data_IF_977921205515
#
_entry.id   IF_977921205515
#
_cell.length_a   1.000
_cell.length_b   1.000
_cell.length_c   1.000
_cell.angle_alpha   90.00
_cell.angle_beta   90.00
_cell.angle_gamma   90.00
#
_symmetry.space_group_name_H-M   'P 1'
#
loop_
_entity.id
_entity.type
_entity.pdbx_description
1 polymer ?
#
# COMPACT_ATOMS: atom_id res chain seq x y z
N UNK A 1 -37.00 11.27 -5.20
CA UNK A 1 -36.08 11.47 -4.24
C UNK A 1 -37.58 11.18 -2.83
N UNK A 2 -36.86 10.59 -2.15
CA UNK A 2 -37.77 10.73 -0.24
C UNK A 2 -37.30 12.26 0.16
N UNK A 3 -38.05 12.31 1.13
CA UNK A 3 -38.01 13.37 1.91
C UNK A 3 -36.83 13.45 2.83
N UNK A 4 -36.44 12.10 3.14
CA UNK A 4 -35.01 11.84 4.35
C UNK A 4 -34.03 11.94 3.01
N UNK A 5 -34.04 11.61 1.39
CA UNK A 5 -32.61 11.99 0.82
C UNK A 5 -32.34 13.00 0.43
N UNK A 6 -33.59 14.05 0.16
CA UNK A 6 -33.47 15.76 0.50
C UNK A 6 -32.87 16.54 1.42
N UNK A 7 -33.39 16.00 2.79
CA UNK A 7 -32.78 16.61 3.76
C UNK A 7 -31.46 16.30 4.00
N UNK A 8 -30.98 15.00 3.78
CA UNK A 8 -29.78 14.16 3.54
C UNK A 8 -28.87 15.07 2.53
N UNK A 9 -28.91 15.46 1.79
CA UNK A 9 -28.36 16.15 0.13
C UNK A 9 -28.49 17.95 1.03
N UNK A 10 -29.09 18.08 1.41
CA UNK A 10 -29.22 19.47 1.71
C UNK A 10 -27.87 19.91 3.18
N UNK A 11 -28.19 19.11 4.10
CA UNK A 11 -27.52 19.24 5.37
C UNK A 11 -25.91 18.55 4.37
N UNK A 12 -25.27 18.04 3.41
CA UNK A 12 -24.21 17.69 3.27
C UNK A 12 -23.58 19.34 2.79
N UNK A 13 -24.32 19.57 1.70
CA UNK A 13 -24.24 20.74 1.46
C UNK A 13 -23.54 22.00 2.36
N UNK A 14 -24.54 22.05 3.18
CA UNK A 14 -24.39 23.03 4.12
C UNK A 14 -22.93 22.88 5.09
N UNK A 15 -23.02 21.58 5.27
CA UNK A 15 -21.64 21.22 6.04
C UNK A 15 -20.37 21.34 5.49
N UNK A 16 -20.38 21.01 4.01
CA UNK A 16 -19.22 21.47 3.21
C UNK A 16 -18.89 22.55 3.46
N UNK A 17 -19.74 23.76 2.63
CA UNK A 17 -19.76 24.77 3.24
C UNK A 17 -19.58 25.52 4.83
N UNK A 18 -19.81 25.04 5.42
CA UNK A 18 -19.04 25.40 7.02
C UNK A 18 -18.14 24.52 7.27
N UNK A 19 -17.17 24.03 6.86
CA UNK A 19 -15.91 22.60 6.98
C UNK A 19 -14.56 24.15 6.54
N UNK A 20 -13.55 23.58 7.87
CA UNK A 20 -12.41 24.48 7.17
C UNK A 20 -11.43 23.63 7.06
N UNK A 21 -10.56 23.91 6.62
CA UNK A 21 -9.01 22.76 6.36
C UNK A 21 -8.54 21.93 7.20
N UNK A 22 -9.11 22.56 8.96
CA UNK A 22 -8.48 21.63 10.19
C UNK A 22 -9.65 20.49 10.26
N UNK A 23 -11.00 20.50 9.57
CA UNK A 23 -11.97 19.99 10.17
C UNK A 23 -12.17 18.45 9.83
N UNK A 24 -12.03 17.25 10.66
CA UNK A 24 -11.83 15.97 10.08
C UNK A 24 -13.20 15.52 9.46
N UNK A 25 -13.27 15.29 7.93
CA UNK A 25 -14.38 14.96 7.05
C UNK A 25 -14.54 13.61 7.69
N UNK A 26 -15.91 13.26 7.31
CA UNK A 26 -16.92 11.90 7.50
C UNK A 26 -16.76 11.14 6.37
N UNK A 27 -16.07 10.07 5.73
CA UNK A 27 -15.81 9.51 4.49
C UNK A 27 -16.37 8.16 4.53
N UNK A 28 -17.10 8.09 3.49
CA UNK A 28 -17.87 6.58 3.64
C UNK A 28 -16.31 5.69 2.71
N UNK A 29 -16.27 4.29 3.17
CA UNK A 29 -14.85 4.00 2.23
C UNK A 29 -15.59 2.53 2.31
N UNK A 30 -14.76 1.58 1.99
CA UNK A 30 -15.01 0.23 1.87
C UNK A 30 -13.50 -0.63 2.66
N UNK A 31 -13.94 -1.63 2.90
CA UNK A 31 -12.32 -1.83 3.78
C UNK A 31 -11.72 -2.83 2.16
N UNK A 32 -10.49 -2.11 2.16
CA UNK A 32 -9.76 -2.74 0.97
C UNK A 32 -8.14 -3.76 1.94
N UNK A 33 -7.28 -3.20 2.51
CA UNK A 33 -6.01 -4.01 3.21
C UNK A 33 -5.67 -2.98 4.72
N UNK A 34 -6.00 -3.90 5.73
CA UNK A 34 -5.93 -3.51 7.16
C UNK A 34 -4.58 -2.40 7.29
N UNK A 35 -3.94 -2.91 6.84
CA UNK A 35 -2.28 -1.56 6.90
C UNK A 35 -2.47 -0.57 6.19
N UNK A 36 -3.15 -0.69 5.25
CA UNK A 36 -2.89 0.60 4.19
C UNK A 36 -4.47 1.79 5.28
N UNK A 37 -5.24 0.74 5.18
CA UNK A 37 -6.58 1.78 6.24
C UNK A 37 -5.90 2.82 7.40
N UNK A 38 -4.89 1.49 8.11
CA UNK A 38 -4.40 1.69 9.65
C UNK A 38 -3.56 3.36 8.83
N UNK A 39 -2.77 3.26 8.01
CA UNK A 39 -1.86 4.40 7.70
C UNK A 39 -2.70 5.94 6.79
N UNK A 40 -3.90 5.25 6.32
CA UNK A 40 -5.06 6.42 5.91
C UNK A 40 -5.36 7.03 7.01
N UNK A 41 -5.92 6.14 8.07
CA UNK A 41 -6.48 6.68 8.92
C UNK A 41 -5.63 7.80 10.08
N UNK A 42 -4.41 7.69 9.84
CA UNK A 42 -3.45 8.81 10.37
C UNK A 42 -3.72 10.33 9.35
N UNK A 43 -4.48 10.52 8.51
CA UNK A 43 -4.72 11.95 8.57
C UNK A 43 -5.61 12.66 9.16
N UNK A 44 -6.17 11.82 10.31
CA UNK A 44 -7.44 12.59 11.30
C UNK A 44 -8.84 12.34 10.94
N UNK A 45 -8.79 12.05 9.64
CA UNK A 45 -10.43 12.12 9.54
C UNK A 45 -11.41 10.90 9.70
N UNK A 46 -12.65 10.73 9.74
CA UNK A 46 -13.34 9.81 10.17
C UNK A 46 -13.69 8.76 8.44
N UNK A 47 -13.25 7.50 9.00
CA UNK A 47 -13.60 6.86 7.89
C UNK A 47 -15.00 5.71 8.41
N UNK A 48 -16.17 5.58 7.56
CA UNK A 48 -17.09 4.88 8.01
C UNK A 48 -17.06 3.92 7.07
N UNK A 49 -16.53 2.63 7.02
CA UNK A 49 -16.57 1.87 6.21
C UNK A 49 -17.66 0.52 5.95
N UNK A 50 -18.64 0.80 4.78
CA UNK A 50 -19.57 -0.06 3.94
C UNK A 50 -19.35 -1.54 4.76
N UNK A 51 -20.22 -2.55 5.30
CA UNK A 51 -19.85 -4.04 4.96
C UNK A 51 -20.34 -4.42 3.45
N UNK A 52 -19.26 -4.43 2.76
CA UNK A 52 -19.49 -4.96 1.38
C UNK A 52 -18.27 -5.65 0.89
N UNK A 53 -17.92 -6.57 0.64
CA UNK A 53 -17.14 -7.50 0.42
C UNK A 53 -16.14 -8.11 1.97
N UNK A 54 -14.76 -7.43 1.43
CA UNK A 54 -13.93 -7.75 2.91
C UNK A 54 -14.67 -6.97 3.65
N UNK A 55 -14.31 -7.59 4.92
CA UNK A 55 -14.24 -7.10 6.70
C UNK A 55 -12.85 -7.23 7.06
N UNK A 56 -12.70 -6.25 7.79
CA UNK A 56 -11.51 -5.45 8.48
C UNK A 56 -11.01 -7.06 9.41
N UNK A 57 -9.82 -7.44 8.85
CA UNK A 57 -9.17 -8.45 10.09
C UNK A 57 -8.73 -7.98 10.83
N UNK A 58 -9.13 -8.23 11.95
CA UNK A 58 -8.15 -7.64 13.36
C UNK A 58 -7.05 -8.47 13.93
N UNK A 59 -6.78 -9.79 13.32
CA UNK A 59 -5.29 -10.13 13.52
C UNK A 59 -4.57 -9.79 12.50
N UNK A 60 -4.52 -9.18 11.61
CA UNK A 60 -3.79 -8.12 10.72
C UNK A 60 -3.30 -7.22 11.34
N UNK A 61 -4.22 -6.20 11.98
CA UNK A 61 -3.89 -4.88 12.30
C UNK A 61 -5.33 -4.64 13.16
N UNK A 62 -5.32 -3.91 14.45
CA UNK A 62 -5.97 -3.33 15.16
C UNK A 62 -6.85 -2.40 14.30
N UNK A 63 -8.32 -2.47 14.95
CA UNK A 63 -9.20 -1.22 13.89
C UNK A 63 -8.69 0.45 14.91
N UNK A 64 -8.56 1.10 13.99
CA UNK A 64 -8.26 2.51 14.39
C UNK A 64 -9.83 3.19 14.99
N UNK A 65 -8.95 4.06 16.25
CA UNK A 65 -10.53 4.73 16.68
C UNK A 65 -11.27 5.79 15.79
N UNK A 66 -10.84 6.31 14.80
CA UNK A 66 -11.08 6.74 13.47
C UNK A 66 -11.99 5.81 12.25
N UNK A 67 -11.98 4.76 12.22
CA UNK A 67 -12.54 3.69 11.72
C UNK A 67 -13.89 2.80 12.38
N UNK A 68 -14.73 2.99 11.30
CA UNK A 68 -15.79 2.61 11.85
C UNK A 68 -16.53 2.06 11.17
N UNK A 69 -16.79 0.08 11.10
CA UNK A 69 -17.55 -0.45 10.22
C UNK A 69 -18.94 -0.31 10.29
N UNK A 70 -19.68 -0.32 9.58
CA UNK A 70 -20.65 0.01 9.47
C UNK A 70 -21.55 -1.14 8.73
N UNK A 71 -22.71 -1.24 9.15
CA UNK A 71 -23.86 -2.61 7.94
C UNK A 71 -24.71 -1.27 7.34
N UNK A 72 -25.31 -0.31 8.23
CA UNK A 72 -26.47 0.56 7.82
C UNK A 72 -26.01 2.26 7.40
N UNK A 73 -25.86 2.91 6.73
CA UNK A 73 -25.15 4.66 6.18
C UNK A 73 -26.43 5.23 7.06
N UNK A 74 -25.74 5.59 8.48
CA UNK A 74 -26.21 6.20 9.68
C UNK A 74 -26.62 7.58 8.88
N UNK A 75 -27.93 8.15 9.42
CA UNK A 75 -28.40 8.96 9.03
C UNK A 75 -28.64 10.26 9.98
N UNK A 76 -27.72 10.12 10.84
CA UNK A 76 -27.67 11.21 11.99
C UNK A 76 -26.06 12.07 11.70
N UNK A 77 -25.29 11.11 10.62
CA UNK A 77 -24.16 11.49 10.25
C UNK A 77 -24.23 12.25 8.76
N UNK A 78 -23.51 13.63 8.78
CA UNK A 78 -22.94 14.31 7.74
C UNK A 78 -21.92 13.61 6.87
N UNK A 79 -21.65 13.28 5.72
CA UNK A 79 -21.08 12.64 5.24
C UNK A 79 -20.57 13.78 4.09
N UNK A 80 -18.89 13.65 3.70
CA UNK A 80 -18.11 14.55 2.88
C UNK A 80 -18.10 13.96 1.19
N UNK A 81 -17.93 12.86 1.54
CA UNK A 81 -17.75 12.24 0.10
C UNK A 81 -17.41 10.46 0.40
N UNK A 82 -17.34 9.69 -0.73
CA UNK A 82 -16.86 8.40 -1.13
C UNK A 82 -15.74 7.90 -0.88
N UNK A 83 -14.89 7.68 -0.53
CA UNK A 83 -13.45 6.77 -1.15
C UNK A 83 -13.91 5.44 -1.58
N UNK A 84 -13.33 5.28 -2.63
CA UNK A 84 -13.41 4.25 -3.78
C UNK A 84 -12.20 3.93 -3.72
N UNK A 85 -11.61 2.67 -3.83
CA UNK A 85 -10.65 2.23 -4.33
C UNK A 85 -10.57 1.07 -5.03
N UNK A 86 -9.49 1.38 -5.72
CA UNK A 86 -9.55 0.80 -7.21
C UNK A 86 -10.97 -0.05 -8.26
N UNK A 87 -11.42 -0.91 -7.14
CA UNK A 87 -11.90 -2.30 -7.10
C UNK A 87 -13.25 -2.15 -7.73
N UNK A 88 -13.87 -1.85 -8.82
CA UNK A 88 -14.66 -1.63 -10.23
C UNK A 88 -16.54 -2.20 -9.23
N UNK A 89 -16.02 -3.49 -8.27
CA UNK A 89 -17.10 -4.17 -7.86
C UNK A 89 -18.30 -3.15 -6.70
N UNK A 90 -17.81 -2.00 -6.43
CA UNK A 90 -17.54 -1.37 -5.72
C UNK A 90 -17.99 -0.10 -5.86
N UNK A 91 -18.23 0.33 -7.58
CA UNK A 91 -18.41 1.42 -8.31
C UNK A 91 -20.04 1.75 -8.01
N UNK A 92 -20.61 1.21 -8.25
CA UNK A 92 -22.18 0.98 -8.61
C UNK A 92 -22.53 1.04 -6.85
N UNK A 93 -22.55 0.89 -5.94
CA UNK A 93 -22.85 1.10 -4.21
C UNK A 93 -21.91 2.66 -4.28
N UNK A 94 -21.27 3.32 -4.34
CA UNK A 94 -20.50 4.36 -4.51
C UNK A 94 -21.45 5.43 -5.31
N UNK A 95 -21.60 4.88 -6.43
CA UNK A 95 -23.34 5.76 -7.03
C UNK A 95 -24.39 5.86 -6.15
N UNK A 96 -24.82 4.89 -5.68
CA UNK A 96 -26.07 4.69 -4.84
C UNK A 96 -25.94 5.77 -3.79
N UNK A 97 -24.76 5.69 -3.40
CA UNK A 97 -24.42 6.48 -2.22
C UNK A 97 -24.20 7.94 -2.70
N UNK A 98 -23.40 8.34 -3.82
CA UNK A 98 -23.23 9.80 -4.37
C UNK A 98 -25.11 10.23 -4.43
N UNK A 99 -25.91 9.57 -5.14
CA UNK A 99 -27.13 9.84 -5.63
C UNK A 99 -28.12 10.68 -4.28
N UNK A 100 -27.55 9.10 -3.04
CA UNK A 100 -28.38 9.19 -1.67
C UNK A 100 -27.90 10.28 -1.22
N UNK A 101 -26.94 10.99 -1.12
CA UNK A 101 -26.33 11.57 -0.25
C UNK A 101 -25.77 13.47 -0.79
N UNK A 102 -25.61 13.05 -2.19
CA UNK A 102 -25.24 14.34 -3.00
C UNK A 102 -23.80 14.35 -2.65
N UNK A 103 -22.72 13.55 -2.62
CA UNK A 103 -21.57 14.07 -2.58
C UNK A 103 -20.71 13.54 -3.54
N UNK A 104 -19.50 13.93 -3.44
CA UNK A 104 -18.85 13.35 -4.37
C UNK A 104 -18.07 11.56 -4.05
N UNK A 105 -17.60 11.39 -5.03
CA UNK A 105 -16.87 10.31 -5.70
C UNK A 105 -15.62 10.75 -5.55
N UNK A 106 -14.48 9.96 -4.83
CA UNK A 106 -13.19 10.04 -5.13
C UNK A 106 -12.40 8.45 -5.37
N UNK A 107 -11.65 8.56 -6.46
CA UNK A 107 -11.38 6.94 -6.56
C UNK A 107 -10.01 6.98 -6.05
N UNK A 108 -9.49 6.21 -5.55
CA UNK A 108 -7.71 5.86 -5.44
C UNK A 108 -7.07 5.05 -5.45
N UNK A 109 -6.66 4.90 -7.13
CA UNK A 109 -6.62 3.78 -7.58
C UNK A 109 -4.41 3.61 -7.07
N UNK A 110 -4.44 1.95 -6.65
CA UNK A 110 -3.50 1.82 -5.82
C UNK A 110 -2.41 0.32 -6.30
N UNK A 111 -3.21 0.19 -7.59
CA UNK A 111 -3.26 -1.61 -8.21
C UNK A 111 -2.79 -1.28 -9.79
N UNK A 112 -1.70 -1.75 -10.29
CA UNK A 112 -1.44 -2.12 -11.83
C UNK A 112 -2.46 -2.34 -12.49
N UNK A 113 -2.93 -2.10 -13.88
CA UNK A 113 -3.55 -3.01 -14.95
C UNK A 113 -2.87 -4.21 -14.69
N UNK A 114 -3.71 -5.50 -14.55
CA UNK A 114 -3.04 -6.89 -14.75
C UNK A 114 -2.15 -7.78 -15.93
N UNK A 115 -1.40 -7.29 -16.09
CA UNK A 115 -0.70 -8.13 -17.15
C UNK A 115 -0.89 -9.59 -17.79
N UNK A 116 -1.70 -9.74 -17.46
CA UNK A 116 -2.36 -11.64 -17.11
C UNK A 116 -3.32 -11.16 -18.27
N UNK A 117 -4.01 -9.76 -18.59
CA UNK A 117 -5.21 -9.70 -19.15
C UNK A 117 -5.19 -8.45 -20.17
N UNK A 118 -5.75 -8.36 -21.44
CA UNK A 118 -5.70 -7.63 -22.48
C UNK A 118 -5.76 -6.31 -21.81
N UNK A 119 -4.64 -5.59 -21.94
CA UNK A 119 -4.45 -4.08 -21.12
C UNK A 119 -5.34 -3.33 -21.78
N UNK A 120 -5.33 -2.75 -23.25
CA UNK A 120 -6.40 -1.98 -23.37
C UNK A 120 -8.07 -2.02 -22.77
N UNK A 121 -8.09 -3.19 -22.85
CA UNK A 121 -9.50 -3.79 -22.16
C UNK A 121 -9.69 -2.98 -21.59
N UNK A 122 -8.63 -3.22 -20.35
CA UNK A 122 -8.64 -3.23 -19.00
C UNK A 122 -9.05 -1.49 -18.77
N UNK A 123 -8.04 -0.45 -19.53
CA UNK A 123 -8.13 0.62 -19.53
C UNK A 123 -9.30 1.37 -19.79
N UNK A 124 -9.54 1.09 -20.60
CA UNK A 124 -11.33 1.27 -21.78
C UNK A 124 -12.18 1.27 -20.42
N UNK A 125 -12.40 0.06 -20.15
CA UNK A 125 -13.50 -0.50 -19.04
C UNK A 125 -13.10 0.82 -17.61
N UNK A 126 -11.83 0.67 -17.31
CA UNK A 126 -11.17 2.08 -16.22
C UNK A 126 -11.87 3.46 -16.40
N UNK A 127 -11.18 3.79 -17.53
CA UNK A 127 -11.74 5.15 -18.24
C UNK A 127 -12.87 4.99 -18.58
N UNK A 128 -14.24 4.65 -18.39
CA UNK A 128 -15.90 4.82 -18.95
C UNK A 128 -15.87 5.08 -17.37
N UNK A 129 -15.59 4.66 -16.52
CA UNK A 129 -16.34 4.71 -14.98
C UNK A 129 -16.19 6.19 -14.62
N UNK A 130 -17.03 7.34 -14.86
CA UNK A 130 -17.13 8.35 -14.52
C UNK A 130 -16.78 8.60 -12.57
N UNK A 131 -15.95 9.63 -12.59
CA UNK A 131 -16.01 9.66 -10.71
C UNK A 131 -15.63 11.09 -10.73
N UNK A 132 -15.96 11.89 -9.38
CA UNK A 132 -15.45 13.09 -9.34
C UNK A 132 -13.84 13.93 -9.44
N UNK A 133 -13.72 13.25 -8.92
CA UNK A 133 -12.04 13.10 -8.65
C UNK A 133 -11.34 11.40 -8.91
N UNK A 134 -10.02 11.73 -9.24
CA UNK A 134 -9.13 10.73 -9.64
C UNK A 134 -7.64 10.86 -9.27
N UNK A 135 -7.27 9.78 -8.35
CA UNK A 135 -6.13 10.17 -7.78
C UNK A 135 -5.36 8.34 -7.47
N UNK A 136 -3.88 8.66 -8.16
CA UNK A 136 -3.25 7.41 -7.91
C UNK A 136 -1.99 7.42 -6.88
N UNK A 137 -1.41 6.13 -6.80
CA UNK A 137 -0.10 6.97 -5.63
C UNK A 137 0.94 6.60 -6.02
N UNK A 138 0.98 6.45 -7.37
CA UNK A 138 2.62 6.90 -8.07
C UNK A 138 1.90 7.83 -9.88
N UNK A 139 2.61 8.83 -10.40
CA UNK A 139 2.69 8.42 -11.84
C UNK A 139 2.95 7.94 -12.55
N UNK A 140 3.87 6.68 -12.19
CA UNK A 140 3.79 5.35 -13.05
C UNK A 140 2.35 4.40 -13.02
N UNK A 141 1.71 4.79 -11.73
CA UNK A 141 0.56 4.18 -11.79
C UNK A 141 -0.28 4.58 -12.53
N UNK A 142 -0.28 5.82 -12.42
CA UNK A 142 -1.88 6.78 -12.80
C UNK A 142 -1.08 6.55 -14.42
N UNK A 143 -0.09 6.58 -15.21
CA UNK A 143 0.18 6.74 -16.66
C UNK A 143 -0.20 5.04 -17.25
N UNK A 144 -0.03 4.23 -16.17
CA UNK A 144 -0.01 3.19 -16.70
C UNK A 144 -1.69 2.96 -16.96
N UNK A 145 -2.76 3.43 -16.13
CA UNK A 145 -4.11 3.30 -16.43
C UNK A 145 -4.48 4.57 -17.39
N UNK A 146 -3.51 5.11 -18.41
CA UNK A 146 -3.48 5.90 -19.48
C UNK A 146 -4.14 7.53 -19.33
N UNK A 147 -4.38 7.68 -17.99
CA UNK A 147 -4.22 9.19 -17.20
C UNK A 147 -2.90 9.94 -17.15
N UNK A 148 -2.72 11.23 -16.73
CA UNK A 148 -1.82 12.37 -17.02
C UNK A 148 -2.17 13.56 -15.91
N UNK A 149 -1.20 14.27 -16.14
CA UNK A 149 -1.43 15.34 -14.77
C UNK A 149 -2.37 16.17 -14.15
N UNK A 150 -3.07 16.16 -16.08
CA UNK A 150 -4.90 17.35 -16.23
C UNK A 150 -5.41 16.33 -16.04
N UNK A 151 -5.95 15.12 -16.17
CA UNK A 151 -6.69 14.29 -15.55
C UNK A 151 -6.84 13.60 -14.13
N UNK A 152 -5.52 14.06 -13.51
CA UNK A 152 -5.49 12.85 -12.04
C UNK A 152 -4.60 13.15 -11.72
N UNK A 153 -4.54 13.20 -10.27
CA UNK A 153 -3.58 13.92 -9.30
C UNK A 153 -2.85 12.50 -8.53
N UNK A 154 -1.48 12.58 -8.13
CA UNK A 154 -1.03 11.56 -7.33
C UNK A 154 -1.08 11.82 -5.89
N UNK A 155 -0.92 11.14 -5.19
CA UNK A 155 -0.88 10.86 -3.34
C UNK A 155 -0.33 9.56 -3.43
N UNK A 156 0.75 9.83 -2.78
CA UNK A 156 1.66 8.63 -2.87
C UNK A 156 1.00 8.24 -1.27
N UNK A 157 1.41 6.75 -1.04
CA UNK A 157 1.34 6.20 0.34
C UNK A 157 2.63 6.37 1.43
N UNK A 158 1.53 6.91 2.50
CA UNK A 158 2.67 6.98 4.01
C UNK A 158 2.71 5.84 4.38
N UNK A 159 3.82 6.24 5.31
CA UNK A 159 3.72 4.82 6.26
C UNK A 159 4.22 5.51 7.61
N UNK A 160 3.71 5.11 8.54
CA UNK A 160 3.79 5.64 10.12
C UNK A 160 5.50 5.03 10.61
N UNK A 161 5.99 6.42 10.29
CA UNK A 161 7.34 6.24 10.52
C UNK A 161 7.94 6.28 12.14
N UNK A 162 6.28 5.95 13.04
CA UNK A 162 6.69 6.45 14.67
C UNK A 162 6.67 5.06 15.14
N UNK A 163 5.62 4.04 14.29
CA UNK A 163 5.52 2.55 14.47
C UNK A 163 7.14 1.99 14.18
N UNK A 164 6.56 2.03 12.71
CA UNK A 164 7.79 1.55 11.84
C UNK A 164 8.94 2.22 11.45
N UNK A 165 9.96 1.89 12.74
CA UNK A 165 11.48 2.54 12.70
C UNK A 165 12.59 1.49 13.54
N UNK A 166 13.44 1.89 12.68
CA UNK A 166 14.81 1.64 13.46
C UNK A 166 14.89 1.17 15.26
N UNK A 167 15.80 0.11 15.83
CA UNK A 167 15.62 0.37 17.44
C UNK A 167 17.30 0.22 17.16
N UNK A 168 17.63 1.31 17.42
CA UNK A 168 19.60 1.04 17.77
C UNK A 168 19.86 0.13 19.03
N UNK A 169 18.75 -0.40 20.03
CA UNK A 169 19.63 -1.53 20.99
C UNK A 169 19.16 -2.55 20.42
N UNK A 170 19.05 -2.72 19.30
CA UNK A 170 19.00 -4.22 18.46
C UNK A 170 20.21 -4.70 17.23
N UNK A 171 21.21 -5.52 18.14
CA UNK A 171 22.14 -5.65 16.87
C UNK A 171 21.05 -6.52 15.83
N UNK A 172 21.98 -5.84 14.11
CA UNK A 172 20.81 -6.86 13.46
C UNK A 172 21.79 -8.02 12.95
N UNK A 173 20.83 -8.83 12.49
CA UNK A 173 21.68 -10.39 11.76
C UNK A 173 21.78 -10.63 10.56
N UNK A 174 22.75 -10.82 10.27
CA UNK A 174 23.30 -11.27 8.47
C UNK A 174 22.12 -12.08 7.91
N UNK A 175 21.36 -11.47 7.80
CA UNK A 175 19.81 -12.51 6.94
C UNK A 175 19.09 -11.54 6.15
N UNK A 176 18.60 -12.08 5.04
CA UNK A 176 17.82 -10.88 4.30
C UNK A 176 16.61 -11.77 4.30
N UNK A 177 15.74 -11.12 4.61
CA UNK A 177 14.27 -10.63 4.88
C UNK A 177 13.27 -10.50 3.47
N UNK A 178 12.53 -11.10 3.15
CA UNK A 178 11.44 -10.90 2.47
C UNK A 178 9.96 -10.99 3.04
N UNK A 179 8.84 -10.38 2.67
CA UNK A 179 7.58 -10.21 3.41
C UNK A 179 6.57 -10.45 2.12
N UNK A 180 5.86 -11.21 2.23
CA UNK A 180 4.84 -11.38 0.32
C UNK A 180 3.70 -12.42 0.73
N UNK A 181 2.59 -12.11 0.74
CA UNK A 181 1.73 -13.59 0.86
C UNK A 181 1.10 -14.04 0.11
N UNK A 182 1.10 -14.92 -0.57
CA UNK A 182 0.74 -15.76 -1.34
C UNK A 182 1.79 -15.99 -2.40
N UNK A 183 2.90 -15.96 -2.36
CA UNK A 183 4.03 -15.88 -3.32
C UNK A 183 4.13 -16.48 -4.56
N UNK A 184 3.94 -17.96 -4.15
CA UNK A 184 4.16 -19.00 -5.64
C UNK A 184 2.80 -18.61 -6.87
N UNK A 185 1.50 -18.83 -6.27
CA UNK A 185 0.57 -18.14 -6.90
C UNK A 185 0.27 -16.67 -7.70
N UNK A 186 1.10 -15.40 -6.49
CA UNK A 186 1.55 -14.30 -7.45
C UNK A 186 3.19 -13.95 -8.13
N UNK A 187 3.40 -15.29 -8.19
CA UNK A 187 4.95 -15.14 -9.37
C UNK A 187 4.85 -14.01 -10.43
N UNK A 188 3.70 -13.52 -10.82
CA UNK A 188 3.92 -12.85 -12.31
C UNK A 188 4.03 -11.39 -11.92
N UNK A 189 3.67 -11.31 -10.44
CA UNK A 189 3.71 -10.10 -10.30
C UNK A 189 4.96 -9.47 -8.84
N UNK A 190 4.86 -10.79 -7.99
CA UNK A 190 5.58 -10.92 -6.37
C UNK A 190 7.31 -11.64 -7.07
N UNK A 191 7.14 -12.14 -7.93
CA UNK A 191 8.65 -12.44 -8.53
C UNK A 191 9.27 -13.84 -7.61
N UNK A 192 8.30 -15.04 -7.57
CA UNK A 192 8.84 -15.85 -6.84
C UNK A 192 9.96 -16.77 -7.20
N UNK A 193 9.81 -17.10 -8.63
CA UNK A 193 11.10 -17.59 -9.33
C UNK A 193 12.16 -17.08 -9.42
N UNK A 194 12.03 -15.34 -9.59
CA UNK A 194 13.49 -14.61 -9.27
C UNK A 194 13.41 -14.96 -8.00
N UNK A 195 13.09 -14.89 -7.06
CA UNK A 195 13.80 -14.97 -5.70
C UNK A 195 14.24 -16.25 -5.97
N UNK A 196 13.74 -16.98 -5.73
CA UNK A 196 14.51 -18.91 -5.94
C UNK A 196 15.33 -18.62 -6.77
N UNK A 197 15.58 -17.98 -8.03
CA UNK A 197 16.87 -17.82 -8.78
C UNK A 197 18.36 -17.06 -7.80
N UNK A 198 17.48 -16.49 -6.68
CA UNK A 198 18.87 -15.20 -6.18
C UNK A 198 19.12 -16.08 -4.40
N UNK A 199 18.29 -17.21 -4.19
CA UNK A 199 18.67 -17.50 -2.86
C UNK A 199 18.70 -19.31 -3.22
N UNK A 200 18.16 -19.67 -3.86
CA UNK A 200 18.25 -21.15 -3.70
C UNK A 200 20.06 -21.88 -4.32
N UNK A 201 20.46 -20.82 -4.90
CA UNK A 201 22.19 -21.33 -5.78
C UNK A 201 23.06 -20.54 -4.41
N UNK A 202 22.50 -20.08 -3.28
CA UNK A 202 23.28 -19.79 -2.57
C UNK A 202 23.46 -19.82 -1.24
N UNK A 203 24.26 -19.03 -0.47
CA UNK A 203 23.72 -19.21 1.43
C UNK A 203 23.41 -18.73 2.06
N UNK A 204 22.89 -17.53 1.38
CA UNK A 204 22.66 -16.75 2.16
C UNK A 204 21.44 -16.81 3.26
N UNK A 205 21.56 -16.21 4.03
CA UNK A 205 20.91 -16.69 5.71
C UNK A 205 19.51 -16.20 4.90
N UNK A 206 18.39 -16.74 5.10
CA UNK A 206 16.92 -16.15 4.65
C UNK A 206 15.64 -16.06 5.52
N UNK A 207 14.97 -15.08 5.59
CA UNK A 207 13.79 -15.28 6.58
C UNK A 207 12.70 -14.89 5.95
N UNK A 208 11.31 -15.54 5.83
CA UNK A 208 10.31 -14.69 4.99
C UNK A 208 9.45 -14.82 6.26
N UNK A 209 8.35 -13.90 5.52
CA UNK A 209 7.00 -13.71 6.30
C UNK A 209 5.83 -13.32 5.54
N UNK A 210 4.83 -13.97 5.70
CA UNK A 210 3.75 -13.93 4.86
C UNK A 210 3.02 -15.28 4.61
N UNK A 211 1.42 -15.45 4.49
CA UNK A 211 1.01 -16.82 4.22
C UNK A 211 1.20 -17.48 3.01
N UNK A 212 2.53 -18.01 2.80
CA UNK A 212 2.89 -19.33 2.14
C UNK A 212 2.85 -20.57 2.54
N UNK A 213 1.91 -21.56 2.36
CA UNK A 213 1.92 -22.65 2.31
C UNK A 213 3.22 -23.77 2.29
N UNK A 214 3.60 -24.69 2.89
CA UNK A 214 4.94 -25.16 2.74
C UNK A 214 5.88 -23.98 2.88
N UNK A 215 6.20 -22.78 2.69
CA UNK A 215 7.15 -21.77 2.71
C UNK A 215 7.43 -21.22 3.76
N UNK A 216 6.27 -20.25 4.74
CA UNK A 216 5.88 -19.51 5.66
C UNK A 216 4.78 -19.53 6.19
N UNK A 217 5.15 -18.32 7.66
CA UNK A 217 3.45 -18.20 8.00
C UNK A 217 3.84 -16.34 8.00
N UNK A 218 2.39 -15.94 8.28
CA UNK A 218 2.21 -14.44 8.59
C UNK A 218 2.95 -14.65 10.25
N UNK A 219 3.51 -13.12 10.00
CA UNK A 219 4.06 -12.70 11.58
C UNK A 219 2.49 -12.77 11.94
N UNK A 220 2.78 -13.31 13.59
CA UNK A 220 1.97 -13.11 14.31
C UNK A 220 1.13 -11.70 15.05
N UNK A 221 2.15 -11.00 14.39
CA UNK A 221 1.45 -9.25 15.51
C UNK A 221 2.17 -8.42 13.88
N UNK A 222 1.87 -7.13 14.15
CA UNK A 222 2.43 -6.25 13.69
C UNK A 222 3.88 -5.91 14.45
N UNK A 223 3.99 -5.76 15.57
CA UNK A 223 4.94 -5.94 16.30
C UNK A 223 6.22 -7.18 15.80
N UNK A 224 5.55 -8.07 15.69
CA UNK A 224 6.75 -9.54 15.22
C UNK A 224 7.53 -8.95 14.31
N UNK A 225 6.58 -8.64 13.18
CA UNK A 225 6.99 -8.17 11.89
C UNK A 225 7.74 -6.81 11.83
N UNK A 226 7.40 -5.76 12.75
CA UNK A 226 8.58 -4.86 13.08
C UNK A 226 10.01 -5.22 13.62
N UNK A 227 10.26 -6.04 14.19
CA UNK A 227 11.42 -6.97 15.25
C UNK A 227 11.43 -7.62 14.09
N UNK A 228 11.02 -7.96 13.02
CA UNK A 228 11.46 -9.21 11.92
C UNK A 228 12.66 -7.89 10.76
N UNK A 229 12.09 -6.44 11.13
CA UNK A 229 12.68 -5.49 9.84
C UNK A 229 13.89 -5.15 10.81
N UNK A 230 13.15 -4.98 12.09
CA UNK A 230 14.67 -4.45 12.80
C UNK A 230 15.77 -5.69 13.01
N UNK A 231 15.34 -6.67 13.03
CA UNK A 231 16.32 -7.41 12.87
C UNK A 231 17.23 -8.62 12.22
N UNK A 232 17.01 -7.48 10.65
CA UNK A 232 17.32 -8.31 9.30
C UNK A 232 18.37 -7.03 8.59
N UNK A 233 19.14 -7.25 8.24
CA UNK A 233 20.78 -6.74 7.79
C UNK A 233 19.58 -6.08 6.58
N UNK A 234 19.14 -6.90 5.44
CA UNK A 234 19.27 -6.89 4.47
C UNK A 234 17.39 -6.63 3.97
N UNK A 235 16.64 -6.49 3.42
CA UNK A 235 15.50 -6.98 3.08
C UNK A 235 15.27 -6.73 1.34
N UNK A 236 15.44 -8.07 1.06
CA UNK A 236 15.24 -8.29 -0.40
C UNK A 236 13.57 -8.75 -1.08
N UNK A 237 13.56 -7.50 -1.78
CA UNK A 237 12.25 -7.63 -2.62
C UNK A 237 11.80 -8.15 -4.06
N UNK A 238 11.67 -8.64 -4.87
CA UNK A 238 11.71 -9.29 -6.00
C UNK A 238 10.86 -9.18 -6.88
N UNK A 239 9.89 -8.14 -6.45
CA UNK A 239 8.32 -7.45 -7.23
C UNK A 239 9.09 -7.32 -8.98
N UNK A 240 8.01 -7.53 -9.45
CA UNK A 240 8.00 -7.75 -10.96
C UNK A 240 6.97 -6.77 -11.46
N UNK A 241 6.26 -6.85 -10.60
CA UNK A 241 4.81 -5.60 -11.41
C UNK A 241 3.55 -5.43 -10.21
N UNK A 242 4.14 -4.42 -9.79
CA UNK A 242 3.54 -3.56 -8.28
C UNK A 242 3.89 -2.46 -8.30
N UNK A 243 2.96 -1.75 -7.88
CA UNK A 243 3.12 -0.32 -7.16
C UNK A 243 4.17 -0.35 -6.25
N UNK A 244 4.76 0.35 -5.57
CA UNK A 244 5.90 0.34 -4.32
C UNK A 244 5.22 -0.22 -3.40
N UNK A 245 5.59 -1.72 -2.80
CA UNK A 245 5.02 -2.42 -2.19
C UNK A 245 5.08 -1.87 -0.67
N UNK A 246 3.94 -2.03 -0.10
CA UNK A 246 3.76 -1.54 1.50
C UNK A 246 5.15 -2.59 2.63
N UNK A 247 5.90 -3.75 2.11
CA UNK A 247 6.34 -4.13 2.86
C UNK A 247 7.48 -3.72 2.37
N UNK A 248 8.33 -3.07 1.19
CA UNK A 248 9.12 -2.07 0.90
C UNK A 248 9.59 -0.92 2.04
N UNK A 249 8.54 -0.18 1.95
CA UNK A 249 8.42 1.36 2.59
C UNK A 249 8.31 0.90 4.01
N UNK A 250 7.77 -0.04 4.24
CA UNK A 250 7.94 -0.40 6.40
C UNK A 250 9.51 -0.77 6.23
N UNK A 251 10.40 -1.81 5.42
CA UNK A 251 11.33 -2.48 5.63
C UNK A 251 12.80 -0.73 5.34
N UNK A 252 12.25 0.24 4.84
CA UNK A 252 13.21 1.46 4.50
C UNK A 252 12.66 2.12 5.64
N UNK A 253 11.95 2.58 6.34
CA UNK A 253 11.27 2.87 7.61
C UNK A 253 11.87 2.33 8.64
N UNK A 254 12.04 0.86 8.71
CA UNK A 254 12.92 0.05 9.64
C UNK A 254 14.21 0.45 9.80
N UNK A 255 14.75 0.83 8.36
CA UNK A 255 16.09 1.10 8.56
C UNK A 255 16.99 -0.27 7.74
N UNK A 256 16.38 -1.06 7.01
CA UNK A 256 16.50 -2.35 6.24
C UNK A 256 17.68 -1.75 4.91
N UNK A 257 18.98 -2.68 4.64
CA UNK A 257 19.65 -2.56 3.65
C UNK A 257 18.65 -2.99 2.57
N UNK A 258 18.14 -2.24 1.44
CA UNK A 258 17.04 -2.52 0.33
C UNK A 258 17.92 -3.13 -0.70
N UNK A 259 17.95 -4.43 -1.21
CA UNK A 259 18.06 -5.00 -2.22
C UNK A 259 16.53 -5.43 -3.50
N UNK A 260 16.88 -4.61 -4.66
CA UNK A 260 15.26 -4.97 -5.11
C UNK A 260 15.37 -4.89 -6.21
N UNK A 261 14.54 -5.29 -7.11
CA UNK A 261 14.22 -5.22 -8.90
C UNK A 261 13.91 -3.96 -9.24
N UNK A 262 14.30 -3.67 -10.39
CA UNK A 262 14.03 -2.30 -11.08
C UNK A 262 13.18 -1.95 -11.42
N UNK A 263 12.11 -2.39 -11.43
CA UNK A 263 10.38 -2.38 -11.84
C UNK A 263 9.85 -1.39 -11.09
N UNK A 264 8.89 -1.25 -12.38
CA UNK A 264 7.80 0.03 -12.24
C UNK A 264 8.28 1.08 -10.97
N UNK A 265 7.72 1.44 -10.54
CA UNK A 265 7.86 2.64 -9.68
C UNK A 265 8.76 2.37 -8.30
N UNK A 266 9.41 0.99 -8.27
CA UNK A 266 10.52 1.20 -7.42
C UNK A 266 11.55 2.23 -7.93
N UNK A 267 12.16 2.18 -9.18
CA UNK A 267 13.06 3.71 -9.29
C UNK A 267 12.98 4.93 -8.65
N UNK A 268 11.54 4.94 -8.30
CA UNK A 268 10.95 6.36 -7.74
C UNK A 268 11.45 6.43 -6.93
N UNK A 269 11.29 5.60 -5.63
CA UNK A 269 11.54 5.45 -4.69
C UNK A 269 12.97 5.13 -4.10
N UNK A 270 13.61 4.27 -4.84
CA UNK A 270 15.45 3.69 -4.37
C UNK A 270 16.22 4.42 -5.71
N UNK A 271 17.18 4.63 -5.58
CA UNK A 271 18.22 5.37 -6.05
C UNK A 271 19.17 4.25 -5.78
N UNK A 272 19.50 3.26 -6.92
CA UNK A 272 20.67 2.82 -7.26
C UNK A 272 21.95 3.27 -5.97
N UNK A 273 22.97 2.61 -5.26
CA UNK A 273 23.86 2.96 -5.06
C UNK A 273 23.97 3.96 -3.61
N UNK A 274 22.54 4.58 -3.79
CA UNK A 274 22.63 6.07 -2.67
C UNK A 274 21.37 5.48 -1.57
N UNK A 275 20.24 4.77 -1.54
CA UNK A 275 19.30 4.27 -0.65
C UNK A 275 18.74 3.13 -0.89
N UNK A 276 19.70 2.42 -1.94
CA UNK A 276 19.17 1.11 -1.98
C UNK A 276 20.06 0.34 -3.17
N UNK A 277 20.25 -0.70 -3.82
CA UNK A 277 20.53 -1.45 -4.73
C UNK A 277 19.82 -1.84 -5.54
N UNK A 278 19.71 -2.16 -7.08
CA UNK A 278 18.77 -2.41 -7.84
C UNK A 278 19.43 -2.98 -9.11
N UNK A 279 18.99 -4.23 -9.28
CA UNK A 279 19.08 -5.22 -10.46
C UNK A 279 17.86 -5.86 -10.73
N UNK A 280 17.49 -6.19 -11.81
CA UNK A 280 16.67 -7.47 -12.66
C UNK A 280 16.94 -8.34 -12.84
N UNK A 281 18.48 -8.42 -12.59
CA UNK A 281 19.53 -9.81 -13.13
C UNK A 281 18.95 -10.48 -11.42
N UNK A 282 19.36 -12.45 -11.30
CA UNK A 282 19.55 -12.57 -10.48
C UNK A 282 20.60 -12.93 -9.76
N UNK A 283 21.67 -12.73 -10.33
CA UNK A 283 22.99 -12.96 -10.08
C UNK A 283 23.54 -11.63 -9.44
N UNK A 284 23.00 -10.67 -10.28
CA UNK A 284 23.34 -9.35 -9.38
C UNK A 284 22.69 -9.17 -7.93
N UNK A 285 21.31 -9.64 -7.98
CA UNK A 285 20.41 -9.55 -6.83
C UNK A 285 21.11 -10.33 -5.56
N UNK A 286 21.51 -11.74 -6.19
CA UNK A 286 22.26 -12.30 -4.99
C UNK A 286 23.75 -11.76 -4.47
N UNK A 287 24.76 -11.87 -5.40
CA UNK A 287 26.07 -10.33 -5.30
C UNK A 287 25.40 -9.23 -4.40
N UNK A 288 24.64 -8.92 -4.45
CA UNK A 288 24.48 -7.72 -3.84
C UNK A 288 23.81 -8.01 -2.18
N UNK A 289 22.93 -9.13 -2.00
CA UNK A 289 22.71 -9.35 -0.90
C UNK A 289 24.19 -10.51 -0.24
N UNK A 290 24.17 -10.75 -0.79
CA UNK A 290 26.17 -11.79 -0.23
C UNK A 290 26.84 -10.08 0.62
N UNK A 291 27.10 -9.08 -0.59
CA UNK A 291 28.42 -7.96 -0.23
C UNK A 291 27.62 -7.46 1.12
N UNK A 292 26.13 -6.71 1.19
CA UNK A 292 25.56 -6.59 2.29
C UNK A 292 25.40 -7.21 3.45
N UNK A 293 25.62 -8.27 3.40
CA UNK A 293 25.47 -9.46 4.76
C UNK A 293 27.07 -9.60 5.36
N UNK A 294 27.83 -9.45 4.24
CA UNK A 294 29.53 -9.19 4.77
C UNK A 294 30.02 -7.76 5.63
N UNK A 295 29.07 -6.89 4.62
CA UNK A 295 29.66 -5.36 4.97
C UNK A 295 28.36 -4.58 5.45
N UNK A 296 28.61 -4.67 7.37
CA UNK A 296 27.39 -4.26 8.15
C UNK A 296 27.72 -2.59 8.29
N UNK A 297 28.40 -2.20 7.91
CA UNK A 297 28.49 -0.46 7.70
C UNK A 297 27.83 0.18 6.37
N UNK A 298 28.35 -0.56 5.30
CA UNK A 298 27.77 -0.17 3.92
C UNK A 298 26.16 -0.71 4.08
N UNK A 299 25.51 -1.84 4.41
CA UNK A 299 24.06 -2.26 4.87
C UNK A 299 23.49 -0.81 5.94
N UNK A 300 24.53 -0.44 6.97
CA UNK A 300 23.64 0.37 7.26
C UNK A 300 23.67 1.81 6.97
N UNK A 301 24.82 2.61 6.37
CA UNK A 301 24.87 3.38 5.04
C UNK A 301 23.45 3.50 4.43
N UNK A 302 23.37 2.36 3.63
CA UNK A 302 22.18 2.27 3.00
C UNK A 302 20.90 2.35 3.38
N UNK A 303 20.96 1.76 4.76
CA UNK A 303 19.71 1.27 5.81
C UNK A 303 18.85 2.84 6.24
N UNK A 304 20.51 3.59 6.61
CA UNK A 304 20.10 4.86 7.22
C UNK A 304 19.38 6.08 6.15
N UNK A 305 20.07 5.96 4.92
CA UNK A 305 19.47 6.73 3.79
C UNK A 305 18.25 6.16 3.07
N UNK A 306 17.36 4.96 3.22
CA UNK A 306 16.13 4.18 2.57
C UNK A 306 15.51 5.07 4.22
N UNK A 307 15.78 4.96 4.90
CA UNK A 307 14.76 5.77 6.21
C UNK A 307 14.83 6.95 6.04
N UNK A 308 15.63 8.16 5.61
CA UNK A 308 15.44 9.15 5.18
C UNK A 308 14.83 9.61 4.27
N UNK A 309 14.86 8.31 2.81
CA UNK A 309 14.01 8.40 2.13
C UNK A 309 12.17 8.50 2.37
N UNK A 310 11.98 7.51 3.23
CA UNK A 310 10.64 7.42 3.64
C UNK A 310 10.32 8.47 4.98
N UNK A 311 11.06 8.97 5.67
CA UNK A 311 10.03 10.14 6.50
C UNK A 311 10.20 11.61 5.59
#
# INVERSE_FOLDING_TARGET
MTAKATSQSIKSILRRASLSDIDPLNILTFCTHERYEQNLCQTGHNFYSVKEGKLWNTDYAKIPSNYFPISEVPFHINFDLVLCHTSCNRINTSYQLQDLLNIPIIRHTHVLPDIRYEMSSQIQGFNQIEVTHESFISAYNRNAWGKNEYSASVIEHGVDCNFWKPDDTIKRNPVCLSVVNDWPNRDWCCGWNLWNQVVKPSSIPVKVYGNNPGLSEAASSLQKLRTGYQTSAVFLNTSLHSPVPTALMEAMACGCAIVSTNNCMIPDVITHNKNGLLSNDPLELKIFCERLLFDPDEAKRLGDAARKTIE
#
